data_IF_302335496142
#
_entry.id   IF_302335496142
#
_cell.length_a   1.000
_cell.length_b   1.000
_cell.length_c   1.000
_cell.angle_alpha   90.00
_cell.angle_beta   90.00
_cell.angle_gamma   90.00
#
_symmetry.space_group_name_H-M   'P 1'
#
loop_
_entity.id
_entity.type
_entity.pdbx_description
1 polymer ?
#
# COMPACT_ATOMS: atom_id res chain seq x y z
N UNK A 1 -11.38 -2.48 -6.30
CA UNK A 1 -12.17 -3.03 -5.10
C UNK A 1 -11.00 -4.40 -4.87
N UNK A 2 -10.69 -5.01 -5.98
CA UNK A 2 -10.30 -6.03 -5.95
C UNK A 2 -8.63 -6.25 -5.09
N UNK A 3 -8.02 -4.92 -5.05
CA UNK A 3 -6.62 -4.64 -4.20
C UNK A 3 -6.83 -4.73 -2.77
N UNK A 4 -7.93 -3.51 -2.85
CA UNK A 4 -8.38 -3.83 -1.24
C UNK A 4 -8.86 -5.39 -0.66
N UNK A 5 -9.93 -5.72 -1.17
CA UNK A 5 -10.22 -7.04 -1.18
C UNK A 5 -8.60 -8.57 -0.79
N UNK A 6 -7.98 -8.04 -1.74
CA UNK A 6 -6.56 -8.57 -1.13
C UNK A 6 -5.68 -8.49 -0.01
N UNK A 7 -5.67 -7.05 0.21
CA UNK A 7 -4.97 -6.54 1.19
C UNK A 7 -5.46 -7.25 2.31
N UNK A 8 -6.77 -6.75 2.80
CA UNK A 8 -7.42 -7.46 3.91
C UNK A 8 -7.19 -9.13 4.07
N UNK A 9 -7.13 -9.60 2.95
CA UNK A 9 -6.93 -11.04 3.49
C UNK A 9 -5.92 -11.60 3.44
N UNK A 10 -4.93 -10.89 3.02
CA UNK A 10 -3.38 -11.41 2.83
C UNK A 10 -3.13 -12.21 4.31
N UNK A 11 -2.66 -13.25 4.34
CA UNK A 11 -1.98 -14.08 5.73
C UNK A 11 -0.80 -14.07 5.84
N UNK A 12 -0.38 -12.86 6.32
CA UNK A 12 0.84 -12.48 6.43
C UNK A 12 1.70 -12.56 7.71
N UNK A 13 0.25 -12.35 8.69
CA UNK A 13 0.71 -12.21 10.03
C UNK A 13 0.79 -14.18 10.73
N UNK A 14 1.69 -14.00 11.35
CA UNK A 14 2.24 -15.38 12.33
C UNK A 14 1.51 -16.03 13.12
N UNK A 15 0.53 -17.11 12.82
CA UNK A 15 -0.38 -17.70 14.23
C UNK A 15 0.33 -17.98 15.19
N UNK A 16 -0.34 -18.99 15.84
CA UNK A 16 0.27 -19.81 17.15
C UNK A 16 1.49 -20.45 16.92
N UNK A 17 1.46 -21.19 15.84
CA UNK A 17 2.31 -22.39 15.39
C UNK A 17 3.36 -21.87 14.40
N UNK A 18 3.48 -20.02 14.31
CA UNK A 18 4.43 -19.42 13.24
C UNK A 18 4.11 -19.67 12.51
N UNK A 19 3.92 -19.78 11.87
CA UNK A 19 3.24 -19.85 10.16
C UNK A 19 2.27 -18.73 9.60
N UNK A 20 2.59 -17.61 8.54
CA UNK A 20 2.16 -17.37 8.22
C UNK A 20 0.49 -17.44 7.68
N UNK A 21 -0.44 -16.88 8.86
CA UNK A 21 -1.41 -17.44 8.49
C UNK A 21 -2.79 -16.87 8.61
N UNK A 22 -2.51 -15.32 9.37
CA UNK A 22 -3.38 -14.95 9.70
C UNK A 22 -3.67 -13.54 8.59
N UNK A 23 -4.56 -12.96 8.61
CA UNK A 23 -5.01 -11.30 8.39
C UNK A 23 -4.66 -10.32 9.10
N UNK A 24 -4.50 -9.37 8.25
CA UNK A 24 -5.02 -7.84 9.17
C UNK A 24 -5.68 -7.48 10.35
N UNK A 25 -6.76 -7.72 9.45
CA UNK A 25 -7.95 -8.38 11.06
C UNK A 25 -8.01 -8.72 12.03
N UNK A 26 -7.50 -10.44 12.00
CA UNK A 26 -7.47 -11.12 12.70
C UNK A 26 -6.44 -10.71 14.02
N UNK A 27 -5.51 -10.23 13.73
CA UNK A 27 -4.17 -9.88 14.86
C UNK A 27 -5.00 -8.33 15.22
N UNK A 28 -5.79 -7.66 14.90
CA UNK A 28 -6.45 -6.51 15.36
C UNK A 28 -5.76 -5.49 15.10
N UNK A 29 -5.07 -5.88 13.86
CA UNK A 29 -3.89 -4.66 12.83
C UNK A 29 -4.80 -3.26 12.30
N UNK A 30 -3.85 -2.85 11.85
CA UNK A 30 -4.20 -1.21 11.21
C UNK A 30 -3.57 -1.60 9.90
N UNK A 31 -4.16 -0.38 8.65
CA UNK A 31 -3.55 -0.59 7.21
C UNK A 31 -3.28 1.11 7.15
N UNK A 32 -1.96 1.33 6.62
CA UNK A 32 -1.85 2.70 6.45
C UNK A 32 -1.33 3.04 4.99
N UNK A 33 -1.96 3.43 4.20
CA UNK A 33 -1.69 3.92 2.40
C UNK A 33 -1.22 4.94 2.34
N UNK A 34 -0.22 4.97 1.55
CA UNK A 34 0.52 6.14 1.04
C UNK A 34 0.75 5.53 -0.36
N UNK A 35 0.17 7.03 -0.91
CA UNK A 35 0.94 7.09 -2.54
C UNK A 35 2.24 7.22 -2.31
N UNK A 36 2.40 6.44 -3.78
CA UNK A 36 3.54 6.73 -4.28
C UNK A 36 3.66 6.60 -5.83
N UNK A 37 3.63 7.72 -6.70
CA UNK A 37 3.69 7.52 -8.00
C UNK A 37 4.95 7.16 -8.52
N UNK A 38 5.91 7.80 -8.11
CA UNK A 38 7.95 7.22 -7.98
C UNK A 38 7.62 5.81 -7.91
N UNK A 39 7.01 5.00 -7.81
CA UNK A 39 6.99 3.38 -7.89
C UNK A 39 7.16 3.27 -9.53
N UNK A 40 6.46 3.98 -10.21
CA UNK A 40 6.65 3.97 -12.01
C UNK A 40 8.03 4.62 -12.46
N UNK A 41 8.58 5.11 -11.39
CA UNK A 41 10.05 5.55 -12.19
C UNK A 41 10.77 4.63 -12.84
N UNK A 42 11.37 4.99 -14.05
CA UNK A 42 12.10 4.24 -15.24
C UNK A 42 13.01 4.80 -14.94
N UNK A 43 14.11 3.75 -14.74
CA UNK A 43 15.99 4.52 -14.35
C UNK A 43 16.84 3.57 -15.26
N UNK A 44 16.27 3.11 -16.01
CA UNK A 44 16.92 2.40 -17.52
C UNK A 44 17.68 2.69 -18.20
N UNK A 45 17.99 4.01 -18.18
CA UNK A 45 18.33 4.77 -18.66
C UNK A 45 18.83 6.42 -18.24
N UNK A 46 20.44 6.60 -18.56
CA UNK A 46 21.25 7.71 -17.48
C UNK A 46 20.84 7.59 -16.02
N UNK A 47 20.79 8.91 -15.86
CA UNK A 47 20.76 8.86 -14.35
C UNK A 47 19.72 9.63 -13.53
N UNK A 48 18.64 9.85 -14.28
CA UNK A 48 17.65 10.77 -14.02
C UNK A 48 16.16 9.98 -14.40
N UNK A 49 15.78 9.51 -13.18
CA UNK A 49 14.14 8.87 -13.37
C UNK A 49 13.10 9.39 -14.15
N UNK A 50 12.66 8.60 -14.83
CA UNK A 50 11.30 9.17 -15.92
C UNK A 50 9.90 8.48 -15.37
N UNK A 51 9.19 9.53 -15.23
CA UNK A 51 8.07 8.76 -14.74
C UNK A 51 6.83 8.98 -15.27
N UNK A 52 7.33 8.48 -16.68
CA UNK A 52 6.02 9.24 -17.60
C UNK A 52 4.86 7.87 -17.83
N UNK A 53 5.24 6.55 -17.43
CA UNK A 53 4.21 5.73 -17.28
C UNK A 53 3.48 5.91 -16.00
N UNK A 54 3.63 7.00 -14.90
CA UNK A 54 2.56 7.30 -13.86
C UNK A 54 1.75 7.56 -14.25
N UNK A 55 0.19 7.32 -14.12
CA UNK A 55 -0.88 8.09 -13.94
C UNK A 55 -0.72 9.82 -13.83
N UNK A 56 -1.86 10.20 -14.45
CA UNK A 56 -1.72 11.75 -14.70
C UNK A 56 -2.17 12.33 -13.58
N UNK A 57 -1.83 13.19 -12.11
CA UNK A 57 -2.21 13.58 -11.12
C UNK A 57 -3.51 13.61 -10.65
N UNK A 58 -4.14 14.19 -11.59
CA UNK A 58 -6.23 14.27 -11.40
C UNK A 58 -6.86 12.61 -11.09
N UNK A 59 -5.93 11.55 -12.15
CA UNK A 59 -6.52 10.35 -12.76
C UNK A 59 -5.99 9.65 -11.25
N UNK A 60 -4.85 10.15 -10.84
CA UNK A 60 -3.74 8.77 -9.66
C UNK A 60 -4.71 9.28 -8.32
N UNK A 61 -5.29 10.72 -8.08
CA UNK A 61 -5.72 11.29 -7.11
C UNK A 61 -7.00 10.12 -7.00
N UNK A 62 -8.06 10.57 -7.86
CA UNK A 62 -9.03 10.35 -8.03
C UNK A 62 -8.78 8.34 -7.49
N UNK A 63 -8.23 7.94 -8.17
CA UNK A 63 -7.61 6.25 -8.17
C UNK A 63 -7.40 6.30 -6.67
N UNK A 64 -6.79 6.67 -6.31
CA UNK A 64 -6.17 6.75 -5.04
C UNK A 64 -7.23 7.13 -3.45
N UNK A 65 -7.94 8.05 -3.92
CA UNK A 65 -9.21 8.64 -2.82
C UNK A 65 -10.54 7.19 -2.80
N UNK A 66 -10.72 6.48 -4.11
CA UNK A 66 -11.21 5.29 -4.38
C UNK A 66 -11.04 4.14 -3.61
N UNK A 67 -9.97 3.95 -3.60
CA UNK A 67 -9.07 2.91 -2.57
C UNK A 67 -9.10 3.36 -1.87
N UNK A 68 -8.93 4.43 -0.84
CA UNK A 68 -8.81 4.90 0.59
C UNK A 68 -10.71 4.48 0.64
N UNK A 69 -11.05 4.92 0.00
CA UNK A 69 -12.72 4.92 0.40
C UNK A 69 -13.28 3.19 0.10
N UNK A 70 -12.62 2.21 -0.25
CA UNK A 70 -12.84 1.18 -0.31
C UNK A 70 -12.57 0.24 1.07
N UNK A 71 -11.01 0.63 1.26
CA UNK A 71 -10.75 0.42 2.46
C UNK A 71 -11.22 0.52 3.65
N UNK A 72 -11.75 1.52 3.71
CA UNK A 72 -12.16 2.25 4.59
C UNK A 72 -13.67 1.81 5.03
N UNK A 73 -14.27 0.90 4.06
CA UNK A 73 -15.29 0.36 3.94
C UNK A 73 -15.53 -1.16 4.86
N UNK A 74 -14.38 -1.73 5.15
CA UNK A 74 -13.89 -3.03 5.86
C UNK A 74 -13.89 -2.54 7.62
N UNK A 75 -13.54 -3.62 8.28
CA UNK A 75 -13.55 -3.62 9.59
C UNK A 75 -12.22 -3.38 9.95
N UNK A 76 -11.26 -2.85 9.12
CA UNK A 76 -9.67 -2.88 10.03
C UNK A 76 -9.46 -0.90 9.61
N UNK A 77 -9.03 -0.28 10.83
CA UNK A 77 -8.93 1.14 10.68
C UNK A 77 -7.61 1.48 9.56
N UNK A 78 -8.10 2.30 9.09
CA UNK A 78 -7.46 2.99 7.89
C UNK A 78 -6.26 4.21 8.50
N UNK A 79 -5.60 4.52 8.36
CA UNK A 79 -4.78 5.72 8.19
C UNK A 79 -4.29 6.00 7.07
N UNK A 80 -4.12 7.38 6.49
CA UNK A 80 -3.43 7.74 5.35
C UNK A 80 -2.19 8.43 5.33
N UNK A 81 -1.28 8.88 4.17
CA UNK A 81 -0.45 9.90 3.99
C UNK A 81 -1.50 11.14 3.51
N UNK A 82 -0.55 12.32 2.82
CA UNK A 82 -1.24 12.90 2.01
C UNK A 82 -0.90 12.95 0.84
N UNK A 83 -1.52 12.88 -0.22
CA UNK A 83 -1.89 12.68 -1.68
C UNK A 83 -0.86 13.82 -1.98
N UNK A 84 0.27 13.22 -2.93
CA UNK A 84 1.23 14.50 -3.83
C UNK A 84 2.28 15.33 -2.49
N UNK A 85 2.39 15.09 -1.34
CA UNK A 85 2.97 15.82 -0.30
C UNK A 85 4.57 15.27 -0.33
N UNK A 86 5.38 16.29 0.20
CA UNK A 86 6.55 15.62 0.25
C UNK A 86 6.19 15.58 2.26
N UNK A 87 6.61 14.10 2.26
CA UNK A 87 6.59 13.20 3.24
C UNK A 87 7.51 12.86 4.42
N UNK A 88 8.00 12.86 5.14
CA UNK A 88 9.02 12.14 6.20
C UNK A 88 8.12 10.81 6.55
N UNK A 89 8.58 9.40 6.10
CA UNK A 89 8.24 8.36 6.67
C UNK A 89 8.86 7.53 7.87
N UNK A 90 8.57 7.87 9.09
CA UNK A 90 9.42 7.05 10.05
C UNK A 90 8.61 5.71 10.07
N UNK A 91 8.87 4.89 10.39
CA UNK A 91 8.63 3.11 10.47
C UNK A 91 9.54 2.32 11.35
N UNK A 92 9.32 1.53 12.05
CA UNK A 92 9.66 0.06 12.26
C UNK A 92 9.24 -1.23 11.42
N UNK A 93 10.76 -1.85 10.32
CA UNK A 93 10.18 -2.63 9.93
C UNK A 93 10.39 -4.06 10.40
N UNK A 94 9.28 -4.29 11.52
CA UNK A 94 9.20 -5.66 11.83
C UNK A 94 8.68 -6.89 11.38
N UNK A 95 10.04 -7.03 10.21
CA UNK A 95 10.44 -7.92 9.08
C UNK A 95 10.40 -9.37 9.61
N UNK A 96 11.09 -10.11 7.82
CA UNK A 96 11.43 -9.45 7.20
C UNK A 96 10.44 -9.62 5.62
N UNK A 97 8.64 -9.12 6.11
CA UNK A 97 7.95 -9.00 4.85
C UNK A 97 7.80 -7.76 4.31
N UNK A 98 7.62 -7.80 3.07
CA UNK A 98 7.66 -7.23 2.04
C UNK A 98 6.97 -7.70 1.00
N UNK A 99 6.38 -7.37 0.48
CA UNK A 99 5.84 -7.71 -1.01
C UNK A 99 5.65 -6.94 -2.02
N UNK A 100 5.38 -6.95 -2.98
CA UNK A 100 4.80 -6.34 -4.58
C UNK A 100 3.76 -7.31 -4.68
N UNK A 101 2.50 -6.57 -4.96
CA UNK A 101 1.50 -6.69 -5.32
C UNK A 101 0.92 -6.26 -7.02
N UNK A 102 0.93 -6.80 -7.82
CA UNK A 102 0.31 -5.90 -9.01
C UNK A 102 -0.52 -7.12 -9.61
N UNK A 103 -1.39 -6.53 -10.64
CA UNK A 103 -2.51 -6.87 -11.43
C UNK A 103 -2.33 -6.78 -13.06
#
# INVERSE_FOLDING_TARGET
KWMAEKLRSLRIFSDSEGRMNLDVGEVGGEMLLVSQFTLYGDVSRGRRPSFVAAAEPDEARRLYDEFVSVCRGGVVPVATGEFGARMEVALLNDGPVTLVIER
#
